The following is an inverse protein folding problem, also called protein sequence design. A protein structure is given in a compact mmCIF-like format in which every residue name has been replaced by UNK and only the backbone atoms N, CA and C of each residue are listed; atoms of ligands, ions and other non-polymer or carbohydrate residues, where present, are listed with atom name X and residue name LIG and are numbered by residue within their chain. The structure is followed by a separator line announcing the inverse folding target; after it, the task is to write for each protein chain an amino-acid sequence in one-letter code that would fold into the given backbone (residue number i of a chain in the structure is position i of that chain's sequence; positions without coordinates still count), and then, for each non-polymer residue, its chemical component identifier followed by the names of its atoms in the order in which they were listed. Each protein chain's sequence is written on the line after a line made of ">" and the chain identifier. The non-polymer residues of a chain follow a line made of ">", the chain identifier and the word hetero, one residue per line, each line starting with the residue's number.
data_IF_828003829694
#
_entry.id   IF_828003829694
#
_cell.length_a   1.000
_cell.length_b   1.000
_cell.length_c   1.000
_cell.angle_alpha   90.00
_cell.angle_beta   90.00
_cell.angle_gamma   90.00
#
_symmetry.space_group_name_H-M   'P 1'
#
loop_
_entity.id
_entity.type
_entity.pdbx_description
1 polymer ?
#
# COMPACT_ATOMS: atom_id res chain seq x y z
N UNK A 1 17.09 7.36 7.59
CA UNK A 1 16.89 6.65 6.29
C UNK A 1 16.39 8.31 5.72
N UNK A 2 17.12 8.43 4.87
CA UNK A 2 15.93 9.89 4.41
C UNK A 2 16.27 9.65 2.85
N UNK A 3 14.56 9.76 1.84
CA UNK A 3 15.04 9.31 0.67
C UNK A 3 14.09 10.84 -0.09
N UNK A 4 14.55 11.31 -1.36
CA UNK A 4 13.87 12.26 -1.62
C UNK A 4 13.21 11.84 -2.82
N UNK A 5 11.62 12.24 -3.03
CA UNK A 5 10.69 11.70 -4.25
C UNK A 5 10.46 13.02 -4.50
N UNK A 6 10.21 13.06 -6.02
CA UNK A 6 9.46 14.19 -6.70
C UNK A 6 8.33 13.91 -6.45
N UNK A 7 6.94 14.97 -6.87
CA UNK A 7 5.84 14.84 -6.87
C UNK A 7 5.39 13.34 -7.79
N UNK A 8 5.90 13.61 -9.01
CA UNK A 8 5.84 12.61 -10.32
C UNK A 8 6.07 11.07 -9.25
N UNK A 9 6.99 11.19 -8.47
CA UNK A 9 7.47 9.41 -7.99
C UNK A 9 6.29 9.22 -6.56
N UNK A 10 6.14 10.34 -5.98
CA UNK A 10 4.95 10.43 -5.33
C UNK A 10 3.61 9.49 -5.96
N UNK A 11 3.33 10.37 -6.62
CA UNK A 11 1.81 9.76 -7.89
C UNK A 11 2.02 8.86 -8.43
N UNK A 12 3.28 8.22 -9.01
CA UNK A 12 3.48 6.71 -9.06
C UNK A 12 3.25 5.56 -8.41
N UNK A 13 4.07 5.76 -6.62
CA UNK A 13 3.76 5.33 -5.82
C UNK A 13 2.38 4.91 -5.46
N UNK A 14 1.85 5.94 -5.40
CA UNK A 14 -0.10 6.06 -5.05
C UNK A 14 -0.79 4.94 -5.98
N UNK A 15 -0.32 5.41 -7.27
CA UNK A 15 -0.83 4.48 -8.54
C UNK A 15 -0.70 2.63 -8.32
N UNK A 16 0.82 2.68 -7.56
CA UNK A 16 1.22 1.03 -7.86
C UNK A 16 0.68 0.66 -6.33
N UNK A 17 0.38 1.37 -5.33
CA UNK A 17 0.25 1.00 -4.12
C UNK A 17 -1.43 0.85 -3.62
N UNK A 18 -1.73 1.49 -4.51
CA UNK A 18 -3.69 1.67 -4.53
C UNK A 18 -3.75 0.26 -5.50
N UNK A 19 -3.54 -0.11 -6.27
CA UNK A 19 -3.15 -1.44 -7.58
C UNK A 19 -2.87 -2.56 -6.36
N UNK A 20 -1.50 -2.39 -5.62
CA UNK A 20 -1.51 -3.60 -4.62
C UNK A 20 -2.50 -4.05 -3.50
N UNK A 21 -2.84 -2.71 -3.20
CA UNK A 21 -3.71 -3.24 -2.11
C UNK A 21 -5.01 -3.90 -2.42
N UNK A 22 -5.47 -3.33 -3.79
CA UNK A 22 -6.94 -3.84 -4.41
C UNK A 22 -6.57 -5.32 -4.58
N UNK A 23 -5.15 -5.94 -5.30
CA UNK A 23 -5.16 -6.95 -5.27
C UNK A 23 -4.76 -8.02 -4.11
N UNK A 24 -4.25 -7.49 -3.09
CA UNK A 24 -4.05 -8.04 -1.43
C UNK A 24 -5.59 -8.16 -1.07
N UNK A 25 -6.37 -7.45 -0.95
CA UNK A 25 -7.82 -7.94 -0.57
C UNK A 25 -8.77 -8.83 -1.49
N UNK A 26 -8.21 -8.56 -3.02
CA UNK A 26 -8.91 -9.73 -3.75
C UNK A 26 -8.00 -11.30 -2.92
N UNK A 27 -6.98 -11.41 -2.80
CA UNK A 27 -5.87 -12.57 -2.47
C UNK A 27 -6.57 -12.75 -1.01
N UNK A 28 -7.26 -12.00 0.25
CA UNK A 28 -7.41 -12.16 1.62
C UNK A 28 -8.88 -12.80 1.29
N UNK A 29 -9.89 -12.42 0.18
CA UNK A 29 -11.18 -13.00 0.11
C UNK A 29 -11.06 -14.44 -0.48
N UNK A 30 -10.14 -14.62 -1.32
CA UNK A 30 -9.92 -16.32 -1.55
C UNK A 30 -8.93 -16.97 -1.13
N UNK A 31 -8.50 -16.50 -0.03
CA UNK A 31 -7.69 -17.40 1.14
C UNK A 31 -8.15 -18.05 2.08
N UNK A 32 -8.13 -19.76 1.77
CA UNK A 32 -8.57 -20.01 2.99
C UNK A 32 -7.75 -21.02 4.02
N UNK A 33 -6.24 -20.42 4.14
CA UNK A 33 -5.32 -20.95 4.94
C UNK A 33 -5.12 -19.96 5.91
N UNK A 34 -5.67 -20.21 7.22
CA UNK A 34 -5.53 -19.04 7.93
C UNK A 34 -4.14 -18.72 8.39
N UNK A 35 -3.27 -18.86 8.21
CA UNK A 35 -1.82 -18.48 8.38
C UNK A 35 -1.41 -17.66 7.34
N UNK A 36 -1.89 -17.87 6.10
CA UNK A 36 -1.33 -17.05 4.74
C UNK A 36 -2.13 -15.76 4.70
N UNK A 37 -3.43 -16.03 5.33
CA UNK A 37 -4.68 -15.00 5.38
C UNK A 37 -3.84 -13.79 6.13
N UNK A 38 -3.49 -14.74 7.51
CA UNK A 38 -2.72 -13.05 8.62
C UNK A 38 -1.88 -12.80 8.04
N UNK A 39 -1.12 -13.00 7.53
CA UNK A 39 0.28 -12.51 6.58
C UNK A 39 -0.40 -11.21 5.41
N UNK A 40 -1.34 -11.78 4.58
CA UNK A 40 -1.44 -11.00 3.91
C UNK A 40 -2.44 -9.45 4.40
N UNK A 41 -3.23 -10.02 5.45
CA UNK A 41 -3.99 -8.68 6.09
C UNK A 41 -2.96 -7.68 6.71
N UNK A 42 -2.06 -8.20 7.34
CA UNK A 42 -1.13 -7.44 7.86
C UNK A 42 -0.23 -6.53 6.75
N UNK A 43 -0.05 -7.21 5.65
CA UNK A 43 0.22 -6.76 4.14
C UNK A 43 -0.77 -5.53 4.23
N UNK A 44 -1.79 -5.95 3.76
CA UNK A 44 -2.70 -4.82 3.57
C UNK A 44 -2.66 -3.53 4.86
N UNK A 45 -2.60 -4.00 6.06
CA UNK A 45 -2.50 -2.83 6.60
C UNK A 45 -1.10 -1.76 6.51
N UNK A 46 -0.38 -2.29 6.08
CA UNK A 46 1.28 -1.58 5.93
C UNK A 46 0.70 -0.96 4.93
N UNK A 47 0.53 -1.68 3.79
CA UNK A 47 -0.07 -0.92 2.01
C UNK A 47 -0.81 0.51 2.74
N UNK A 48 -2.06 0.24 3.25
CA UNK A 48 -2.76 1.58 3.71
C UNK A 48 -2.33 2.34 4.35
N UNK A 49 -1.22 2.14 5.38
CA UNK A 49 -0.49 2.99 6.20
C UNK A 49 0.75 3.77 5.59
N UNK A 50 1.05 3.07 4.60
CA UNK A 50 2.27 3.43 3.25
C UNK A 50 1.37 4.73 2.47
N UNK A 51 0.24 4.24 1.89
CA UNK A 51 -0.42 5.45 1.03
C UNK A 51 -0.96 6.30 1.61
N UNK A 52 -1.23 6.52 3.03
CA UNK A 52 -1.90 7.54 3.79
C UNK A 52 -0.97 8.92 4.49
N UNK A 53 0.38 7.88 4.21
CA UNK A 53 1.67 8.81 4.38
C UNK A 53 2.13 9.47 2.93
N UNK A 54 1.81 8.60 2.24
CA UNK A 54 1.72 9.16 0.44
C UNK A 54 1.26 10.36 0.29
N UNK A 55 -0.37 9.85 0.03
CA UNK A 55 -1.07 11.10 0.03
C UNK A 55 -0.74 12.29 0.38
N UNK A 56 -0.23 12.11 2.17
CA UNK A 56 0.45 13.18 3.12
C UNK A 56 1.11 14.03 2.31
N UNK A 57 1.94 13.72 2.06
CA UNK A 57 3.25 14.25 1.43
C UNK A 57 3.04 14.55 0.21
N UNK A 58 2.03 13.83 -0.82
CA UNK A 58 2.05 14.66 -2.46
C UNK A 58 1.08 16.19 -1.91
N UNK A 59 0.02 15.93 -0.82
CA UNK A 59 -0.49 17.71 -0.55
C UNK A 59 0.49 18.55 0.28
N UNK A 60 1.75 18.03 0.69
CA UNK A 60 2.64 19.24 1.35
C UNK A 60 3.69 19.44 0.34
N UNK A 61 3.19 19.35 -1.14
CA UNK A 61 4.41 19.64 -2.44
C UNK A 61 3.78 20.09 -3.23
#
# INVERSE_FOLDING_TARGET
>A
MNVELSKNDLMLLDMLLSKAEGTTRVEIHHCYDRDYKSFLKERERLIGDLLARIKKAMAAV
#
